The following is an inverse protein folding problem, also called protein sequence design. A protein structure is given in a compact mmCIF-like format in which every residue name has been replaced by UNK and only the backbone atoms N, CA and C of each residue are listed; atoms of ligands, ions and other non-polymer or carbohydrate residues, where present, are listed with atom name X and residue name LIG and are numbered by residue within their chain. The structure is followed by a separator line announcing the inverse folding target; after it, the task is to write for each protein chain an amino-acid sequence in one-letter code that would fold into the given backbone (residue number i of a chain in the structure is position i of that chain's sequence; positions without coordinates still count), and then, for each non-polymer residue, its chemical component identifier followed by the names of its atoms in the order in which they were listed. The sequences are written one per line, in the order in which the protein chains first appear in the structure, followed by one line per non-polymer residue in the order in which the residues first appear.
data_IF_137620189727
#
_entry.id   IF_137620189727
#
_cell.length_a   1.000
_cell.length_b   1.000
_cell.length_c   1.000
_cell.angle_alpha   90.00
_cell.angle_beta   90.00
_cell.angle_gamma   90.00
#
_symmetry.space_group_name_H-M   'P 1'
#
loop_
_entity.id
_entity.type
_entity.pdbx_description
1 polymer ?
#
# COMPACT_ATOMS: atom_id res chain seq x y z
N UNK A 1 12.02 -4.88 -11.57
CA UNK A 1 11.27 -5.87 -10.53
C UNK A 1 10.72 -5.27 -8.98
N UNK A 2 9.48 -4.72 -9.79
CA UNK A 2 8.99 -3.65 -9.16
C UNK A 2 7.61 -3.88 -8.04
N UNK A 3 8.47 -4.30 -6.54
CA UNK A 3 7.00 -4.37 -5.68
C UNK A 3 6.02 -3.34 -6.14
N UNK A 4 4.61 -4.15 -6.36
CA UNK A 4 3.72 -3.12 -5.77
C UNK A 4 2.89 -3.23 -4.75
N UNK A 5 3.18 -1.48 -4.12
CA UNK A 5 2.70 -1.43 -2.67
C UNK A 5 1.31 -0.71 -3.71
N UNK A 6 0.39 -1.62 -3.02
CA UNK A 6 -0.77 -0.75 -3.30
C UNK A 6 -1.10 -0.03 -1.64
N UNK A 7 -1.30 1.30 -1.41
CA UNK A 7 -1.09 2.40 -0.72
C UNK A 7 -2.62 2.49 -0.50
N UNK A 8 -3.72 2.25 0.88
CA UNK A 8 -4.89 2.79 0.95
C UNK A 8 -4.89 3.61 2.60
N UNK A 9 -4.93 4.50 2.68
CA UNK A 9 -5.41 5.57 3.04
C UNK A 9 -4.23 6.03 4.00
N UNK A 10 -3.66 7.47 3.60
CA UNK A 10 -2.87 8.20 4.29
C UNK A 10 -3.63 9.47 5.44
N UNK A 11 -4.22 9.41 6.57
CA UNK A 11 -4.78 9.96 6.97
C UNK A 11 -3.49 11.61 7.50
N UNK A 12 -3.58 12.71 7.05
CA UNK A 12 -2.79 13.59 7.71
C UNK A 12 -3.52 14.82 8.81
N UNK A 13 -2.58 14.37 9.67
CA UNK A 13 -3.28 15.28 11.16
C UNK A 13 -2.39 16.43 10.89
N UNK A 14 -3.43 17.64 11.69
CA UNK A 14 -2.63 18.98 11.66
C UNK A 14 -1.85 19.10 12.68
N UNK A 15 -0.29 19.48 12.77
CA UNK A 15 0.35 19.09 14.03
C UNK A 15 0.08 20.27 15.70
N UNK A 16 -0.34 19.63 16.32
CA UNK A 16 -0.42 20.30 17.55
C UNK A 16 0.74 19.44 18.28
N UNK A 17 1.92 20.62 18.61
CA UNK A 17 3.47 20.10 19.45
C UNK A 17 2.85 19.77 21.00
N UNK A 18 3.91 18.17 21.17
CA UNK A 18 3.90 17.66 22.17
C UNK A 18 4.44 16.11 21.86
N UNK A 19 5.74 15.79 22.06
CA UNK A 19 6.85 14.55 22.28
C UNK A 19 7.39 13.90 21.64
N UNK A 20 8.84 14.83 21.64
CA UNK A 20 10.03 13.73 21.23
C UNK A 20 10.56 12.39 21.56
N UNK A 21 10.08 11.87 22.26
CA UNK A 21 9.83 10.64 23.01
C UNK A 21 9.11 9.49 22.41
N UNK A 22 8.17 9.50 21.68
CA UNK A 22 7.37 9.09 20.67
C UNK A 22 7.58 8.45 19.53
N UNK A 23 8.45 9.63 18.64
CA UNK A 23 9.14 9.64 17.60
C UNK A 23 10.14 8.29 16.76
N UNK A 24 10.95 8.07 18.59
CA UNK A 24 12.16 7.42 18.36
C UNK A 24 11.59 6.14 18.58
N UNK A 25 10.45 5.74 19.13
CA UNK A 25 10.10 4.13 19.22
C UNK A 25 9.18 4.09 17.85
N UNK A 26 8.74 5.04 17.27
CA UNK A 26 8.08 4.54 15.59
C UNK A 26 8.92 3.77 14.88
N UNK A 27 10.20 4.60 14.52
CA UNK A 27 11.43 4.04 14.16
C UNK A 27 11.91 2.58 14.82
N UNK A 28 11.53 2.52 16.15
CA UNK A 28 12.32 1.18 16.39
C UNK A 28 11.09 0.08 16.36
N UNK A 29 9.97 0.30 15.60
CA UNK A 29 8.89 -1.08 15.70
C UNK A 29 9.00 -1.37 14.15
N UNK A 30 9.71 -1.04 13.20
CA UNK A 30 9.64 -0.90 11.61
C UNK A 30 11.01 -1.09 11.10
N UNK A 31 11.27 -1.87 10.08
CA UNK A 31 12.79 -2.02 9.63
C UNK A 31 12.45 -0.19 8.40
N UNK A 32 13.88 0.45 9.05
CA UNK A 32 14.18 1.46 8.55
C UNK A 32 13.61 1.36 6.82
N UNK A 33 13.92 0.72 6.39
CA UNK A 33 13.98 0.80 4.46
C UNK A 33 12.21 0.51 4.51
N UNK A 34 11.04 0.17 5.25
CA UNK A 34 10.23 -0.12 4.65
C UNK A 34 9.47 1.67 5.24
N UNK A 35 9.45 2.20 6.02
CA UNK A 35 9.35 3.67 6.38
C UNK A 35 9.74 4.49 5.61
N UNK A 36 11.00 4.72 5.01
CA UNK A 36 11.91 5.10 3.96
C UNK A 36 11.02 5.24 2.38
N UNK A 37 10.96 3.86 1.95
CA UNK A 37 9.82 3.67 1.05
C UNK A 37 8.27 4.00 1.25
N UNK A 38 7.83 4.12 2.42
CA UNK A 38 6.61 4.38 2.38
C UNK A 38 6.53 5.91 2.83
N UNK A 39 7.11 6.71 2.69
CA UNK A 39 7.65 8.22 2.95
C UNK A 39 8.03 8.74 2.02
N UNK A 40 8.44 7.96 0.93
CA UNK A 40 9.22 8.32 -0.52
C UNK A 40 7.66 8.30 -1.27
N UNK A 41 6.98 7.14 -1.22
CA UNK A 41 5.95 7.02 -2.08
C UNK A 41 4.40 7.87 -1.55
N UNK A 42 4.66 8.24 -0.93
CA UNK A 42 3.50 9.55 -0.22
C UNK A 42 3.80 10.84 -0.23
N UNK A 43 5.13 10.89 -0.30
CA UNK A 43 5.69 12.31 -0.55
C UNK A 43 5.89 13.11 0.51
N UNK A 44 5.70 12.48 2.11
CA UNK A 44 6.37 12.92 3.23
C UNK A 44 7.59 12.86 4.00
N UNK A 45 7.61 13.58 5.30
CA UNK A 45 8.95 13.01 5.70
C UNK A 45 8.43 11.73 6.49
N UNK A 46 9.08 10.89 7.25
CA UNK A 46 9.01 9.54 7.67
C UNK A 46 8.38 10.06 9.17
N UNK A 47 8.61 11.27 9.77
CA UNK A 47 8.16 12.07 11.12
C UNK A 47 6.61 11.99 11.10
N UNK A 48 6.17 12.28 9.93
CA UNK A 48 4.98 12.68 9.66
C UNK A 48 4.17 11.58 9.45
N UNK A 49 4.38 9.83 9.41
CA UNK A 49 3.57 8.71 9.19
C UNK A 49 3.13 8.69 10.48
N UNK A 50 1.98 8.88 10.66
CA UNK A 50 1.42 8.46 11.87
C UNK A 50 0.82 6.96 12.21
N UNK A 51 -0.13 6.28 11.53
CA UNK A 51 -0.31 4.94 11.07
C UNK A 51 -0.28 4.28 9.73
N UNK A 52 -0.05 3.27 9.72
CA UNK A 52 -0.62 2.65 8.11
C UNK A 52 -1.08 1.20 8.28
N UNK A 53 -1.85 0.83 7.05
CA UNK A 53 -2.37 -0.47 6.86
C UNK A 53 -1.82 -0.90 5.42
N UNK A 54 -1.70 -1.61 5.47
CA UNK A 54 -0.52 -2.64 4.25
C UNK A 54 -1.21 -3.86 3.64
N UNK A 55 -1.64 -3.56 2.71
CA UNK A 55 -1.68 -5.09 2.02
C UNK A 55 -0.39 -6.03 1.17
N UNK A 56 0.10 -6.85 1.44
CA UNK A 56 0.73 -7.36 0.44
C UNK A 56 0.04 -8.19 -0.77
N UNK A 57 0.33 -7.69 -2.03
CA UNK A 57 0.01 -8.14 -3.08
C UNK A 57 0.96 -8.85 -3.75
N UNK A 58 -0.07 -9.64 -4.57
CA UNK A 58 1.45 -10.36 -5.48
C UNK A 58 1.59 -9.33 -6.41
N UNK A 59 3.01 -9.46 -7.13
CA UNK A 59 3.73 -8.81 -7.88
C UNK A 59 3.77 -9.11 -9.22
N UNK A 60 3.07 -10.10 -9.71
CA UNK A 60 2.76 -10.68 -11.23
C UNK A 60 1.61 -9.76 -11.68
N UNK A 61 1.54 -9.10 -12.86
CA UNK A 61 0.16 -9.01 -13.20
C UNK A 61 -0.13 -9.31 -14.07
N UNK A 62 -2.03 -8.83 -13.67
CA UNK A 62 -2.90 -9.61 -14.30
C UNK A 62 -3.02 -9.48 -16.29
N UNK A 63 -2.95 -10.98 -16.34
CA UNK A 63 -3.05 -11.23 -17.86
C UNK A 63 -4.17 -12.17 -18.94
N UNK A 64 -4.45 -11.97 -19.76
CA UNK A 64 -5.79 -12.93 -20.51
C UNK A 64 -4.63 -13.85 -20.90
N UNK A 65 -5.08 -15.13 -20.78
CA UNK A 65 -4.53 -16.70 -21.47
C UNK A 65 -5.54 -17.07 -21.62
N UNK A 66 -5.42 -18.34 -22.54
CA UNK A 66 -5.57 -19.57 -23.26
C UNK A 66 -5.24 -19.72 -24.65
N UNK A 67 -6.08 -20.42 -24.96
CA UNK A 67 -5.56 -20.77 -26.87
C UNK A 67 -5.84 -19.60 -27.79
N UNK A 68 -7.28 -19.19 -27.19
CA UNK A 68 -8.06 -17.97 -27.80
C UNK A 68 -8.03 -16.81 -26.98
N UNK A 69 -7.39 -16.70 -26.18
CA UNK A 69 -7.38 -15.57 -25.32
C UNK A 69 -8.90 -15.60 -24.11
N UNK A 70 -9.05 -16.59 -23.54
CA UNK A 70 -10.53 -16.55 -22.97
C UNK A 70 -10.29 -16.56 -21.74
N UNK A 71 -9.76 -16.64 -20.79
CA UNK A 71 -9.10 -16.72 -19.76
C UNK A 71 -8.93 -15.12 -19.19
N UNK A 72 -8.99 -14.59 -17.86
CA UNK A 72 -8.33 -13.50 -16.85
C UNK A 72 -7.38 -14.34 -15.70
N UNK A 73 -6.50 -14.52 -15.66
CA UNK A 73 -5.46 -14.97 -15.11
C UNK A 73 -5.32 -13.50 -14.14
N UNK A 74 -5.56 -13.27 -12.70
CA UNK A 74 -5.10 -11.99 -11.87
C UNK A 74 -5.46 -12.80 -10.44
N UNK A 75 -4.76 -11.84 -9.27
CA UNK A 75 -5.30 -12.02 -8.11
C UNK A 75 -6.26 -10.96 -7.67
N UNK A 76 -6.59 -11.53 -6.81
CA UNK A 76 -7.76 -10.98 -5.82
C UNK A 76 -9.46 -11.42 -6.39
N UNK A 77 -9.90 -11.57 -7.57
CA UNK A 77 -10.49 -11.65 -8.35
C UNK A 77 -11.55 -11.96 -7.68
N UNK A 78 -12.07 -12.53 -6.62
CA UNK A 78 -13.23 -12.81 -5.51
C UNK A 78 -12.48 -12.01 -4.54
N UNK A 79 -13.68 -10.60 -4.03
CA UNK A 79 -14.92 -10.53 -4.78
C UNK A 79 -14.78 -9.03 -5.72
N UNK A 80 -13.10 -8.38 -6.00
CA UNK A 80 -13.30 -7.18 -7.02
C UNK A 80 -13.60 -7.45 -7.98
N UNK A 81 -13.70 -8.41 -9.06
CA UNK A 81 -14.55 -8.81 -9.94
C UNK A 81 -15.50 -8.76 -10.82
N UNK A 82 -16.56 -8.72 -9.17
CA UNK A 82 -17.72 -8.47 -9.19
C UNK A 82 -18.09 -7.18 -9.14
N UNK A 83 -17.48 -6.25 -7.81
CA UNK A 83 -17.87 -5.37 -7.12
C UNK A 83 -16.95 -4.13 -8.67
N UNK A 84 -16.46 -4.70 -9.77
CA UNK A 84 -15.95 -3.68 -10.90
C UNK A 84 -17.37 -3.65 -11.73
N UNK A 85 -17.33 -5.01 -11.95
CA UNK A 85 -18.62 -4.93 -13.01
C UNK A 85 -20.28 -4.33 -12.15
N UNK A 86 -19.99 -4.14 -10.97
CA UNK A 86 -21.80 -3.66 -10.61
C UNK A 86 -21.43 -2.35 -10.74
N UNK A 87 -20.16 -1.69 -10.63
CA UNK A 87 -19.67 -0.04 -10.81
C UNK A 87 -19.72 0.30 -12.27
N UNK A 88 -19.51 0.01 -13.15
CA UNK A 88 -19.34 0.10 -14.36
C UNK A 88 -20.64 0.25 -15.36
#
# INVERSE_FOLDING_TARGET
MSIGIVMLGIEKQAVAEKDNQDQKQKVARHPQQIMNLIAKEAECDVDDIVDFDICVVDAVPATVAGLEDEFVFAPRLDNLCHCYCTTQ
#
